data_IF_458688003253
#
_entry.id   IF_458688003253
#
_cell.length_a   1.000
_cell.length_b   1.000
_cell.length_c   1.000
_cell.angle_alpha   90.00
_cell.angle_beta   90.00
_cell.angle_gamma   90.00
#
_symmetry.space_group_name_H-M   'P 1'
#
loop_
_entity.id
_entity.type
_entity.pdbx_description
1 polymer ?
#
# COMPACT_ATOMS: atom_id res chain seq x y z
N UNK A 1 0.08 -1.15 21.81
CA UNK A 1 -0.55 -2.10 22.82
C UNK A 1 -1.98 -1.15 23.67
N UNK A 2 -2.93 -1.39 23.60
CA UNK A 2 -4.11 -0.77 24.22
C UNK A 2 -3.48 0.09 26.05
N UNK A 3 -3.76 0.98 26.01
CA UNK A 3 -3.64 1.91 27.30
C UNK A 3 -4.58 2.16 27.81
N UNK A 4 -4.83 1.41 29.32
CA UNK A 4 -6.11 1.33 29.96
C UNK A 4 -6.07 2.57 30.90
N UNK A 5 -7.40 3.28 30.62
CA UNK A 5 -7.60 4.56 31.38
C UNK A 5 -8.53 4.20 32.44
N UNK A 6 -8.27 3.42 33.36
CA UNK A 6 -9.10 2.99 34.63
C UNK A 6 -9.64 1.80 33.98
N UNK A 7 -11.24 1.47 34.83
CA UNK A 7 -11.76 0.17 34.47
C UNK A 7 -12.41 0.70 33.20
N UNK A 8 -12.85 1.66 33.27
CA UNK A 8 -14.09 1.91 31.27
C UNK A 8 -13.51 2.16 30.43
N UNK A 9 -12.54 2.78 30.04
CA UNK A 9 -12.02 3.51 29.04
C UNK A 9 -10.14 2.78 28.54
N UNK A 10 -10.08 3.07 27.17
CA UNK A 10 -9.68 2.21 26.69
C UNK A 10 -9.13 2.80 25.43
N UNK A 11 -7.22 2.98 25.18
CA UNK A 11 -7.30 3.90 24.12
C UNK A 11 -6.12 3.05 23.45
N UNK A 12 -6.41 2.94 22.00
CA UNK A 12 -5.83 1.88 20.86
C UNK A 12 -4.99 2.56 20.02
N UNK A 13 -3.61 2.73 19.90
CA UNK A 13 -2.93 3.11 19.09
C UNK A 13 -2.24 2.10 18.02
N UNK A 14 -2.61 2.86 16.97
CA UNK A 14 -2.53 1.55 15.43
C UNK A 14 -1.59 2.67 15.09
N UNK A 15 -0.46 1.61 14.33
CA UNK A 15 0.30 2.59 13.20
C UNK A 15 0.38 1.55 12.53
N UNK A 16 0.30 2.15 11.11
CA UNK A 16 0.42 0.90 9.62
C UNK A 16 1.47 2.19 9.11
N UNK A 17 2.14 1.15 7.87
CA UNK A 17 3.43 1.46 7.18
C UNK A 17 3.17 0.69 6.39
N UNK A 18 3.37 1.64 5.26
CA UNK A 18 3.47 0.70 3.58
C UNK A 18 4.41 1.20 2.82
N UNK A 19 5.13 0.22 2.05
CA UNK A 19 6.35 0.12 1.23
C UNK A 19 7.81 1.03 2.33
N UNK A 20 7.45 0.40 3.18
CA UNK A 20 8.70 0.41 4.56
C UNK A 20 10.09 0.47 4.10
N UNK A 21 10.70 -0.36 2.93
CA UNK A 21 11.85 -0.45 2.54
C UNK A 21 12.19 0.53 1.24
N UNK A 22 10.95 1.07 0.62
CA UNK A 22 11.29 1.74 -0.05
C UNK A 22 11.73 1.03 -1.62
N UNK A 23 11.51 -0.20 -2.09
CA UNK A 23 11.69 -0.92 -3.56
C UNK A 23 10.31 -0.11 -4.06
N UNK A 24 11.26 0.63 -5.11
CA UNK A 24 10.53 0.81 -6.25
C UNK A 24 9.58 -0.27 -6.76
N UNK A 25 8.63 -0.10 -6.00
CA UNK A 25 7.34 -1.51 -6.48
C UNK A 25 7.03 -1.28 -7.98
N UNK A 26 7.77 -1.69 -9.22
CA UNK A 26 7.64 -1.56 -10.39
C UNK A 26 5.96 -2.51 -10.90
N UNK A 27 4.91 -0.81 -10.72
CA UNK A 27 3.69 -1.21 -11.43
C UNK A 27 4.14 -1.90 -12.64
N UNK A 28 4.34 -3.25 -12.99
CA UNK A 28 4.26 -3.36 -14.17
C UNK A 28 2.94 -3.78 -14.55
N UNK A 29 2.47 -3.76 -15.93
CA UNK A 29 0.93 -3.59 -16.14
C UNK A 29 0.21 -4.73 -16.32
N UNK A 30 1.57 -5.76 -16.27
CA UNK A 30 1.01 -7.11 -15.80
C UNK A 30 -0.12 -7.79 -14.59
N UNK A 31 0.74 -6.46 -13.17
CA UNK A 31 0.01 -6.85 -11.61
C UNK A 31 -1.30 -6.57 -11.60
N UNK A 32 -1.96 -6.80 -12.80
CA UNK A 32 -3.76 -7.30 -12.37
C UNK A 32 -3.61 -8.62 -11.99
N UNK A 33 -5.63 -8.67 -10.98
CA UNK A 33 -5.22 -10.40 -10.58
C UNK A 33 -5.42 -11.07 -11.89
N UNK A 34 -4.56 -11.88 -12.05
CA UNK A 34 -4.21 -12.56 -12.69
C UNK A 34 -2.50 -13.30 -13.19
N UNK A 35 -2.06 -12.24 -13.43
CA UNK A 35 -0.65 -12.27 -13.82
C UNK A 35 0.31 -12.34 -13.48
N UNK A 36 0.48 -12.72 -11.91
CA UNK A 36 1.88 -12.67 -11.27
C UNK A 36 3.40 -12.97 -11.87
N UNK A 37 3.47 -13.46 -12.96
CA UNK A 37 4.94 -14.47 -13.20
C UNK A 37 4.93 -14.19 -14.46
N UNK A 38 4.31 -13.33 -15.48
CA UNK A 38 5.09 -13.32 -16.65
C UNK A 38 6.00 -12.11 -17.19
N UNK A 39 7.18 -12.66 -17.40
CA UNK A 39 8.42 -11.85 -17.27
C UNK A 39 8.53 -11.40 -19.25
N UNK A 40 7.30 -11.57 -19.60
CA UNK A 40 7.22 -11.10 -21.14
C UNK A 40 5.83 -10.90 -21.39
N UNK A 41 5.45 -9.47 -21.02
CA UNK A 41 3.97 -8.95 -21.76
C UNK A 41 4.87 -7.72 -22.23
N UNK A 42 4.01 -7.48 -23.44
CA UNK A 42 4.60 -6.67 -24.67
C UNK A 42 3.33 -5.61 -23.77
N UNK A 43 2.90 -5.28 -23.14
CA UNK A 43 2.23 -4.30 -22.66
C UNK A 43 2.74 -2.61 -22.67
N UNK A 44 3.73 -2.23 -23.95
CA UNK A 44 4.57 -1.09 -23.57
C UNK A 44 3.55 -0.05 -24.69
N UNK A 45 2.55 -0.49 -25.29
CA UNK A 45 1.92 0.48 -26.10
C UNK A 45 0.41 0.76 -25.67
N UNK A 46 -0.57 1.73 -25.74
CA UNK A 46 -1.78 1.96 -25.65
C UNK A 46 -1.68 2.96 -26.86
N UNK A 47 -2.95 2.66 -27.68
CA UNK A 47 -3.47 3.95 -28.93
C UNK A 47 -3.67 5.16 -28.36
N UNK A 48 -3.77 5.42 -26.86
CA UNK A 48 -3.64 7.32 -26.84
C UNK A 48 -2.37 7.24 -26.47
N UNK A 49 -1.13 6.48 -26.73
CA UNK A 49 0.44 6.96 -27.23
C UNK A 49 1.08 7.51 -25.67
N UNK A 50 0.49 6.83 -24.51
CA UNK A 50 1.09 7.17 -23.35
C UNK A 50 1.36 5.50 -22.83
N UNK A 51 2.51 5.99 -22.15
CA UNK A 51 3.36 4.17 -21.51
C UNK A 51 2.76 4.87 -19.81
N UNK A 52 1.54 3.81 -19.31
CA UNK A 52 1.63 3.64 -18.05
C UNK A 52 2.46 2.86 -17.17
N UNK A 53 3.73 3.28 -17.27
CA UNK A 53 4.93 3.13 -16.50
C UNK A 53 4.77 4.11 -15.29
N UNK A 54 4.42 3.22 -14.14
CA UNK A 54 4.23 4.29 -13.26
C UNK A 54 5.30 3.77 -11.48
N UNK A 55 5.39 5.14 -10.92
CA UNK A 55 6.35 4.76 -9.51
C UNK A 55 5.52 4.15 -9.10
N UNK A 56 5.63 3.07 -8.66
CA UNK A 56 5.16 2.16 -7.43
C UNK A 56 4.77 3.30 -6.62
N UNK A 57 3.59 2.64 -5.16
CA UNK A 57 2.81 3.53 -4.29
C UNK A 57 3.93 3.75 -3.74
N UNK A 58 3.96 5.31 -3.02
CA UNK A 58 5.09 6.07 -2.37
C UNK A 58 5.04 5.70 -0.87
N UNK A 59 6.25 5.34 -0.32
CA UNK A 59 5.99 5.52 1.29
C UNK A 59 5.14 6.08 1.75
N UNK A 60 4.25 5.53 2.93
CA UNK A 60 2.91 5.71 3.70
C UNK A 60 3.13 5.34 4.49
N UNK A 61 2.86 5.96 5.78
CA UNK A 61 2.95 6.05 6.91
C UNK A 61 0.66 6.63 7.43
N UNK A 62 0.54 5.41 8.00
CA UNK A 62 -1.15 6.12 8.79
C UNK A 62 -0.41 5.46 10.39
N UNK A 63 -1.42 6.75 10.56
CA UNK A 63 -1.82 6.75 12.07
C UNK A 63 -3.29 6.96 12.65
N UNK A 64 -3.43 5.82 13.67
CA UNK A 64 -5.04 6.05 13.81
C UNK A 64 -5.25 5.65 15.65
N UNK A 65 -6.20 6.10 16.37
CA UNK A 65 -6.20 6.17 17.76
C UNK A 65 -7.63 5.96 17.94
N UNK A 66 -7.74 4.76 18.43
CA UNK A 66 -9.62 3.77 19.00
C UNK A 66 -9.78 4.06 20.29
N UNK A 67 -10.71 5.08 20.58
CA UNK A 67 -11.01 5.49 21.94
C UNK A 67 -12.65 4.55 22.18
N UNK A 68 -12.10 3.37 23.16
CA UNK A 68 -13.52 2.64 23.41
C UNK A 68 -13.77 3.20 25.08
N UNK A 69 -14.89 3.41 25.19
CA UNK A 69 -16.17 3.83 26.32
C UNK A 69 -16.39 3.10 27.15
#
# INVERSE_FOLDING_TARGET
>A
RPFRLGERYELIPTIEMFNTFNNRNFINSLSGPGNQNSLTAPSLFNFDGFLRLGVGDPRQLQLAIRFTF
#
